data_IF_321210524932
#
_entry.id   IF_321210524932
#
_cell.length_a   1.000
_cell.length_b   1.000
_cell.length_c   1.000
_cell.angle_alpha   90.00
_cell.angle_beta   90.00
_cell.angle_gamma   90.00
#
_symmetry.space_group_name_H-M   'P 1'
#
loop_
_entity.id
_entity.type
_entity.pdbx_description
1 polymer ?
#
# COMPACT_ATOMS: atom_id res chain seq x y z
N UNK A 1 1.61 21.68 -18.69
CA UNK A 1 0.50 22.06 -20.20
C UNK A 1 -0.55 21.39 -20.12
N UNK A 2 -0.40 19.93 -20.13
CA UNK A 2 -1.40 19.41 -20.16
C UNK A 2 -3.12 19.56 -19.54
N UNK A 3 -2.74 18.89 -17.87
CA UNK A 3 -3.26 19.70 -17.02
C UNK A 3 -4.29 20.30 -17.45
N UNK A 4 -3.38 22.04 -17.01
CA UNK A 4 -4.37 22.96 -17.38
C UNK A 4 -5.15 22.76 -18.71
N UNK A 5 -4.85 22.22 -19.55
CA UNK A 5 -5.85 21.93 -20.95
C UNK A 5 -7.01 21.36 -20.82
N UNK A 6 -6.49 20.45 -20.03
CA UNK A 6 -8.19 19.17 -19.18
C UNK A 6 -8.76 19.89 -18.39
N UNK A 7 -8.55 20.71 -17.78
CA UNK A 7 -9.47 21.19 -16.73
C UNK A 7 -10.06 22.69 -17.38
N UNK A 8 -9.58 23.22 -18.27
CA UNK A 8 -9.99 24.53 -18.94
C UNK A 8 -11.30 24.48 -19.99
N UNK A 9 -10.76 22.82 -20.76
CA UNK A 9 -11.73 22.53 -21.60
C UNK A 9 -13.29 21.62 -20.84
N UNK A 10 -12.95 21.86 -19.91
CA UNK A 10 -14.09 20.94 -18.74
C UNK A 10 -14.16 19.69 -18.92
N UNK A 11 -12.82 18.54 -18.92
CA UNK A 11 -12.60 17.41 -19.39
C UNK A 11 -12.54 16.60 -17.83
N UNK A 12 -12.16 17.62 -16.54
CA UNK A 12 -11.70 17.50 -15.53
C UNK A 12 -12.02 18.68 -14.58
N UNK A 13 -12.57 18.02 -13.47
CA UNK A 13 -12.77 19.02 -12.15
C UNK A 13 -12.02 18.54 -10.76
N UNK A 14 -11.71 19.16 -9.94
CA UNK A 14 -10.73 19.26 -9.12
C UNK A 14 -11.58 18.85 -7.74
N UNK A 15 -11.28 18.25 -6.79
CA UNK A 15 -12.17 18.18 -5.17
C UNK A 15 -11.23 19.16 -4.50
N UNK A 16 -11.13 20.19 -4.42
CA UNK A 16 -9.84 20.57 -2.63
C UNK A 16 -10.44 20.36 -1.31
N UNK A 17 -9.32 19.72 -0.65
CA UNK A 17 -9.32 19.80 0.69
C UNK A 17 -9.70 20.81 1.30
N UNK A 18 -10.03 21.60 2.19
CA UNK A 18 -9.96 21.91 3.69
C UNK A 18 -9.48 21.07 4.77
N UNK A 19 -8.73 21.91 6.01
CA UNK A 19 -7.97 21.37 6.96
C UNK A 19 -9.36 20.87 7.79
N UNK A 20 -10.48 21.30 7.18
CA UNK A 20 -11.77 21.20 8.49
C UNK A 20 -12.46 19.91 7.81
N UNK A 21 -12.04 18.97 6.79
CA UNK A 21 -12.63 17.66 6.40
C UNK A 21 -14.51 18.56 5.12
N UNK A 22 -14.28 19.89 5.31
CA UNK A 22 -15.33 19.98 4.05
C UNK A 22 -14.30 20.17 2.88
N UNK A 23 -14.47 19.43 1.85
CA UNK A 23 -13.82 19.76 0.58
C UNK A 23 -14.96 20.85 -0.42
N UNK A 24 -14.15 21.83 -1.45
CA UNK A 24 -14.87 22.42 -2.44
C UNK A 24 -14.66 21.35 -3.46
N UNK A 25 -16.34 21.01 -4.11
CA UNK A 25 -16.18 20.23 -5.36
C UNK A 25 -16.26 21.26 -6.42
N UNK A 26 -16.26 20.10 -7.68
CA UNK A 26 -16.40 20.82 -8.83
C UNK A 26 -15.43 22.11 -9.44
N UNK A 27 -14.11 22.29 -8.82
CA UNK A 27 -13.20 23.38 -9.01
C UNK A 27 -12.36 22.98 -10.20
N UNK A 28 -12.45 23.84 -11.13
CA UNK A 28 -11.44 24.12 -12.39
C UNK A 28 -10.20 25.16 -11.64
N UNK A 29 -8.76 24.00 -11.74
CA UNK A 29 -7.74 24.96 -11.30
C UNK A 29 -7.36 25.47 -12.14
N UNK A 30 -6.44 26.62 -11.62
CA UNK A 30 -5.91 27.68 -12.45
C UNK A 30 -4.51 26.80 -12.70
N UNK A 31 -3.66 27.03 -13.63
CA UNK A 31 -2.02 27.13 -13.94
C UNK A 31 -1.65 27.33 -12.23
N UNK A 32 -1.41 27.71 -11.61
CA UNK A 32 -0.60 27.87 -10.72
C UNK A 32 -1.36 27.39 -9.39
N UNK A 33 -2.46 26.83 -8.94
CA UNK A 33 -3.37 25.87 -8.34
C UNK A 33 -2.26 24.16 -8.63
N UNK A 34 -2.61 24.24 -10.00
CA UNK A 34 -1.51 22.81 -10.66
C UNK A 34 -0.68 22.55 -10.03
N UNK A 35 0.11 24.02 -10.25
CA UNK A 35 1.82 23.90 -9.89
C UNK A 35 1.56 23.97 -8.20
N UNK A 36 0.96 24.59 -7.82
CA UNK A 36 0.55 24.72 -5.97
C UNK A 36 0.29 22.75 -5.81
N UNK A 37 -0.24 21.91 -6.52
CA UNK A 37 -0.72 20.74 -6.11
C UNK A 37 0.67 20.11 -6.37
N UNK A 38 1.15 19.99 -7.47
CA UNK A 38 2.35 19.30 -7.70
C UNK A 38 3.23 19.71 -6.75
N UNK A 39 3.66 20.93 -6.31
CA UNK A 39 4.26 21.44 -4.72
C UNK A 39 4.17 20.64 -4.30
N UNK A 40 2.73 20.07 -3.30
CA UNK A 40 1.97 19.35 -2.50
C UNK A 40 1.63 20.53 -0.94
N UNK A 41 1.54 21.40 -2.05
CA UNK A 41 0.97 23.37 -1.30
C UNK A 41 -0.54 23.37 -1.08
N UNK A 42 -1.35 22.38 -2.37
CA UNK A 42 -2.60 22.46 -2.13
C UNK A 42 -2.76 20.73 -2.48
N UNK A 43 -3.36 20.30 -1.18
CA UNK A 43 -4.23 18.96 -1.35
C UNK A 43 -5.57 18.96 -2.34
N UNK A 44 -5.52 18.30 -3.83
CA UNK A 44 -6.87 17.92 -4.54
C UNK A 44 -6.45 17.18 -5.07
N UNK A 45 -7.53 16.37 -4.96
CA UNK A 45 -8.15 15.23 -6.24
C UNK A 45 -8.49 15.80 -7.48
N UNK A 46 -8.24 15.13 -8.88
CA UNK A 46 -9.34 15.16 -9.93
C UNK A 46 -10.14 14.44 -10.34
N UNK A 47 -11.24 14.73 -10.83
CA UNK A 47 -12.02 13.71 -11.74
C UNK A 47 -12.39 13.50 -13.17
N UNK A 48 -12.96 12.78 -12.96
CA UNK A 48 -13.37 13.12 -14.95
C UNK A 48 -15.21 13.55 -15.11
N UNK A 49 -15.30 14.88 -15.83
CA UNK A 49 -17.01 15.28 -16.07
C UNK A 49 -17.01 13.77 -17.03
N UNK A 50 -18.69 14.23 -17.21
CA UNK A 50 -19.06 13.45 -18.22
C UNK A 50 -18.54 13.77 -20.13
N UNK A 51 -17.81 14.89 -19.80
CA UNK A 51 -17.43 15.24 -20.88
C UNK A 51 -15.96 14.76 -20.68
N UNK A 52 -15.37 14.50 -20.08
CA UNK A 52 -14.07 14.15 -19.92
C UNK A 52 -14.32 12.55 -20.09
N UNK A 53 -15.18 11.82 -19.73
CA UNK A 53 -15.42 10.37 -20.09
C UNK A 53 -15.66 10.11 -21.11
N UNK A 54 -16.41 10.72 -22.23
CA UNK A 54 -16.63 10.40 -23.44
C UNK A 54 -14.73 10.78 -23.93
N UNK A 55 -14.54 12.15 -24.00
CA UNK A 55 -13.00 11.72 -24.33
C UNK A 55 -12.06 10.52 -24.43
N UNK A 56 -12.42 10.22 -22.66
CA UNK A 56 -11.58 8.80 -22.08
C UNK A 56 -12.05 7.88 -23.30
N UNK A 57 -13.28 7.40 -23.10
CA UNK A 57 -14.04 6.17 -24.33
C UNK A 57 -13.62 6.57 -25.57
N UNK A 58 -13.30 7.39 -26.13
CA UNK A 58 -13.23 7.50 -27.59
C UNK A 58 -11.53 7.26 -27.66
N UNK A 59 -10.77 7.55 -26.41
CA UNK A 59 -9.14 6.91 -26.54
C UNK A 59 -8.83 5.53 -25.97
N UNK A 60 -9.66 5.15 -24.67
CA UNK A 60 -9.33 4.10 -24.45
C UNK A 60 -10.06 2.64 -25.01
N UNK A 61 -11.07 3.05 -25.84
CA UNK A 61 -12.00 2.07 -26.10
C UNK A 61 -12.77 1.40 -25.89
N UNK A 62 -13.59 1.83 -24.23
CA UNK A 62 -13.79 0.52 -23.08
C UNK A 62 -14.77 -0.45 -24.15
N UNK A 63 -14.81 -1.78 -24.11
CA UNK A 63 -15.45 -2.80 -23.71
C UNK A 63 -16.86 -2.94 -22.49
N UNK A 64 -17.47 -1.98 -22.34
CA UNK A 64 -18.21 -1.69 -21.50
C UNK A 64 -19.10 -3.35 -20.85
N UNK A 65 -19.30 -4.31 -21.58
CA UNK A 65 -19.23 -5.66 -21.25
C UNK A 65 -18.76 -6.29 -20.89
N UNK A 66 -17.47 -6.11 -20.59
CA UNK A 66 -16.55 -6.59 -19.61
C UNK A 66 -16.22 -5.99 -18.69
N UNK A 67 -16.93 -4.61 -18.30
CA UNK A 67 -16.74 -4.18 -17.22
C UNK A 67 -17.37 -4.36 -15.79
N UNK A 68 -16.68 -4.78 -14.54
CA UNK A 68 -17.91 -5.50 -13.35
C UNK A 68 -16.86 -4.66 -12.69
N UNK A 69 -17.82 -4.51 -11.03
CA UNK A 69 -17.33 -3.85 -9.90
C UNK A 69 -17.88 -5.17 -9.14
N UNK A 70 -16.91 -5.12 -7.70
CA UNK A 70 -17.03 -6.16 -7.03
C UNK A 70 -17.24 -4.98 -5.67
N UNK A 71 -17.73 -5.42 -4.87
CA UNK A 71 -17.70 -5.62 -3.27
C UNK A 71 -17.75 -6.86 -2.10
N UNK A 72 -16.68 -6.66 -1.66
CA UNK A 72 -16.20 -7.84 -0.37
C UNK A 72 -16.51 -7.41 0.95
N UNK A 73 -16.95 -8.30 2.13
CA UNK A 73 -15.93 -8.14 3.24
C UNK A 73 -17.26 -6.66 4.12
N UNK A 74 -18.41 -6.53 3.47
CA UNK A 74 -18.48 -5.65 4.61
C UNK A 74 -19.66 -5.97 6.04
N UNK A 75 -20.69 -7.41 5.85
CA UNK A 75 -20.54 -8.41 6.57
C UNK A 75 -20.10 -9.00 7.38
N UNK A 76 -19.16 -9.63 8.16
CA UNK A 76 -18.92 -10.99 8.28
C UNK A 76 -19.30 -11.83 9.50
N UNK A 77 -20.66 -12.67 9.13
CA UNK A 77 -20.85 -13.42 10.00
C UNK A 77 -20.06 -14.39 10.92
N UNK A 78 -19.89 -14.46 12.18
CA UNK A 78 -18.87 -14.91 12.86
C UNK A 78 -19.58 -16.01 13.59
N UNK A 79 -20.58 -16.93 13.27
CA UNK A 79 -21.28 -17.98 13.70
C UNK A 79 -21.28 -19.13 12.46
N UNK A 80 -21.42 -18.27 11.44
CA UNK A 80 -21.51 -19.46 10.22
C UNK A 80 -20.12 -19.06 9.44
N UNK A 81 -19.39 -18.25 10.00
CA UNK A 81 -17.66 -18.03 9.07
C UNK A 81 -17.76 -17.25 7.94
N UNK A 82 -19.11 -16.97 7.38
CA UNK A 82 -19.30 -16.34 6.17
C UNK A 82 -18.94 -15.19 5.98
N UNK A 83 -18.86 -14.21 4.88
CA UNK A 83 -18.93 -13.12 4.35
C UNK A 83 -19.56 -12.81 3.37
N UNK A 84 -20.32 -11.47 3.38
CA UNK A 84 -21.11 -11.26 1.81
C UNK A 84 -20.47 -10.22 1.37
N UNK A 85 -20.68 -10.46 -0.10
CA UNK A 85 -20.08 -10.06 -0.93
C UNK A 85 -20.94 -9.13 -2.22
N UNK A 86 -20.69 -8.49 -3.08
CA UNK A 86 -21.71 -7.99 -4.33
C UNK A 86 -21.01 -7.89 -5.26
N UNK A 87 -21.30 -8.45 -6.87
CA UNK A 87 -21.04 -8.49 -8.04
C UNK A 87 -22.11 -7.85 -9.01
N UNK A 88 -21.73 -6.96 -9.87
CA UNK A 88 -21.94 -5.79 -10.57
C UNK A 88 -21.86 -5.89 -12.04
N UNK A 89 -22.24 -6.07 -13.21
CA UNK A 89 -21.82 -6.13 -14.54
C UNK A 89 -23.18 -6.13 -15.64
N UNK A 90 -22.52 -5.53 -16.75
CA UNK A 90 -23.65 -5.72 -17.66
C UNK A 90 -24.12 -7.14 -18.39
N UNK A 91 -23.07 -7.70 -18.08
CA UNK A 91 -22.62 -9.01 -18.15
C UNK A 91 -22.81 -10.40 -17.15
N UNK A 92 -23.63 -10.99 -17.06
CA UNK A 92 -24.27 -12.40 -16.37
C UNK A 92 -23.19 -13.25 -16.45
N UNK A 93 -22.57 -13.64 -17.49
CA UNK A 93 -21.77 -14.39 -18.03
C UNK A 93 -20.14 -14.48 -17.49
N UNK A 94 -19.88 -12.84 -16.96
CA UNK A 94 -18.74 -12.34 -16.62
C UNK A 94 -18.79 -12.53 -15.43
N UNK A 95 -20.10 -11.91 -13.95
CA UNK A 95 -20.18 -12.35 -13.44
C UNK A 95 -20.02 -14.35 -12.66
N UNK A 96 -20.85 -14.72 -13.65
CA UNK A 96 -20.40 -16.66 -13.37
C UNK A 96 -18.70 -16.76 -13.38
N UNK A 97 -18.66 -16.10 -14.48
CA UNK A 97 -17.21 -16.64 -14.81
C UNK A 97 -15.75 -15.91 -13.82
N UNK A 98 -16.20 -14.69 -12.98
CA UNK A 98 -15.61 -14.86 -11.57
C UNK A 98 -16.48 -15.57 -10.96
N UNK A 99 -17.31 -15.46 -10.21
CA UNK A 99 -17.68 -16.63 -9.39
C UNK A 99 -17.32 -18.15 -9.57
N UNK A 100 -16.55 -18.60 -10.49
CA UNK A 100 -15.99 -19.74 -10.75
C UNK A 100 -14.97 -19.92 -10.36
N UNK A 101 -14.30 -18.60 -11.00
CA UNK A 101 -12.80 -18.86 -10.18
C UNK A 101 -12.03 -18.04 -9.10
N UNK A 102 -13.11 -17.29 -8.41
CA UNK A 102 -12.44 -16.46 -7.37
C UNK A 102 -11.90 -17.43 -5.71
N UNK A 103 -12.24 -18.33 -6.01
CA UNK A 103 -11.91 -19.27 -4.88
C UNK A 103 -10.25 -19.69 -5.25
N UNK A 104 -9.98 -19.45 -7.08
CA UNK A 104 -8.14 -19.96 -7.46
C UNK A 104 -7.89 -18.53 -6.97
N UNK A 105 -8.66 -17.28 -7.23
CA UNK A 105 -7.57 -16.28 -7.34
C UNK A 105 -7.42 -15.59 -6.12
N UNK A 106 -8.35 -15.60 -5.28
CA UNK A 106 -8.84 -14.50 -4.35
C UNK A 106 -9.40 -15.18 -2.92
N UNK A 107 -8.75 -16.87 -3.00
CA UNK A 107 -9.01 -17.54 -1.96
C UNK A 107 -10.60 -17.52 -1.46
N UNK A 108 -11.56 -16.73 -2.32
CA UNK A 108 -12.68 -16.32 -1.91
C UNK A 108 -14.44 -17.56 -2.88
N UNK A 109 -14.16 -18.97 -1.77
CA UNK A 109 -15.11 -19.91 -1.99
C UNK A 109 -16.36 -19.30 -1.86
N UNK A 110 -17.73 -18.70 -2.89
CA UNK A 110 -18.55 -17.98 -2.91
C UNK A 110 -19.69 -19.55 -2.63
N UNK A 111 -20.70 -19.62 -2.03
CA UNK A 111 -21.53 -20.64 -1.91
C UNK A 111 -22.67 -20.49 -2.61
N UNK A 112 -23.46 -21.24 -3.57
CA UNK A 112 -23.99 -21.49 -4.40
C UNK A 112 -25.59 -21.24 -3.96
N UNK A 113 -26.10 -21.73 -2.66
CA UNK A 113 -26.84 -21.34 -2.53
C UNK A 113 -27.73 -20.27 -2.28
N UNK A 114 -26.86 -19.59 -1.78
CA UNK A 114 -26.72 -17.61 -1.44
C UNK A 114 -26.92 -16.36 -2.76
N UNK A 115 -26.74 -17.35 -3.26
CA UNK A 115 -26.48 -16.43 -5.31
C UNK A 115 -28.17 -15.82 -5.48
N UNK A 116 -27.72 -14.58 -5.07
CA UNK A 116 -29.08 -13.66 -5.31
C UNK A 116 -28.95 -12.70 -6.99
N UNK A 117 -29.66 -13.36 -7.58
CA UNK A 117 -29.90 -12.33 -8.49
C UNK A 117 -30.70 -11.06 -8.93
N UNK A 118 -30.18 -9.82 -9.34
CA UNK A 118 -31.40 -8.85 -9.22
C UNK A 118 -30.67 -8.37 -10.85
N UNK A 119 -31.47 -7.22 -11.24
CA UNK A 119 -31.64 -6.66 -12.26
C UNK A 119 -31.31 -5.39 -12.42
N UNK A 120 -30.93 -4.22 -12.67
CA UNK A 120 -30.39 -2.58 -12.16
C UNK A 120 -30.54 -1.66 -13.37
N UNK A 121 -31.81 -1.07 -13.63
CA UNK A 121 -32.25 -0.57 -14.98
C UNK A 121 -32.64 1.17 -14.24
N UNK A 122 -31.43 2.26 -14.73
CA UNK A 122 -30.41 2.20 -15.06
C UNK A 122 -29.36 2.01 -14.48
N UNK A 123 -28.13 1.02 -14.23
CA UNK A 123 -27.05 1.54 -13.67
C UNK A 123 -26.10 2.20 -13.33
N UNK A 124 -25.73 2.86 -12.56
CA UNK A 124 -24.72 4.05 -12.50
C UNK A 124 -23.04 2.79 -12.41
N UNK A 125 -22.54 3.19 -13.68
CA UNK A 125 -21.15 1.82 -13.98
C UNK A 125 -20.20 2.62 -13.42
N UNK A 126 -19.81 3.86 -13.37
CA UNK A 126 -19.20 4.78 -12.94
C UNK A 126 -19.56 5.88 -12.32
N UNK A 127 -18.97 7.07 -11.63
CA UNK A 127 -19.43 8.33 -11.29
C UNK A 127 -20.13 9.73 -12.77
N UNK A 128 -19.42 8.94 -13.80
CA UNK A 128 -19.41 9.54 -14.95
C UNK A 128 -20.26 8.94 -15.93
N UNK A 129 -20.14 7.89 -16.13
CA UNK A 129 -21.31 6.44 -17.21
C UNK A 129 -22.19 6.18 -16.36
N UNK A 130 -23.85 6.15 -17.35
CA UNK A 130 -24.87 5.56 -16.71
C UNK A 130 -24.79 4.34 -17.76
N UNK A 131 -25.07 2.90 -17.38
CA UNK A 131 -25.15 2.22 -18.77
C UNK A 131 -26.61 1.82 -18.19
N UNK A 132 -27.56 1.49 -19.81
CA UNK A 132 -28.97 1.48 -19.82
C UNK A 132 -29.28 -0.26 -18.99
N UNK A 133 -28.46 -0.93 -18.48
CA UNK A 133 -28.94 -2.38 -17.37
C UNK A 133 -27.46 -2.86 -16.99
N UNK A 134 -27.63 -3.16 -15.81
CA UNK A 134 -26.61 -4.42 -15.43
C UNK A 134 -27.29 -5.47 -14.47
N UNK A 135 -26.77 -6.34 -14.24
CA UNK A 135 -27.00 -7.79 -13.57
C UNK A 135 -26.10 -7.37 -11.86
N UNK A 136 -26.93 -7.44 -10.97
CA UNK A 136 -25.94 -7.26 -9.72
C UNK A 136 -26.43 -8.95 -8.33
N UNK A 137 -25.65 -9.44 -8.39
CA UNK A 137 -25.65 -10.72 -7.71
C UNK A 137 -24.68 -10.44 -6.15
N UNK A 138 -26.08 -10.79 -5.59
CA UNK A 138 -25.54 -10.82 -3.99
C UNK A 138 -25.29 -12.21 -3.45
N UNK A 139 -24.26 -12.43 -2.74
CA UNK A 139 -24.07 -13.62 -2.28
C UNK A 139 -23.18 -14.20 -0.97
N UNK A 140 -22.74 -15.40 -0.03
CA UNK A 140 -22.25 -15.23 0.44
C UNK A 140 -21.00 -15.69 0.11
N UNK A 141 -19.59 -16.04 0.99
CA UNK A 141 -18.09 -16.76 0.29
C UNK A 141 -17.58 -16.72 1.87
N UNK A 142 -16.91 -17.94 1.59
CA UNK A 142 -15.88 -18.22 2.90
C UNK A 142 -14.22 -18.12 1.99
N UNK A 143 -13.73 -17.27 3.09
CA UNK A 143 -12.25 -16.95 2.59
C UNK A 143 -12.11 -18.60 3.59
N UNK A 144 -10.83 -19.08 2.37
CA UNK A 144 -9.85 -20.37 1.96
C UNK A 144 -8.27 -19.36 2.04
N UNK A 145 -7.54 -20.21 3.09
CA UNK A 145 -5.64 -19.95 2.67
C UNK A 145 -6.05 -20.55 1.20
N UNK A 146 -5.33 -19.87 0.57
CA UNK A 146 -4.82 -20.06 -0.84
C UNK A 146 -3.37 -21.08 -0.42
N UNK A 147 -3.58 -21.78 -0.68
CA UNK A 147 -2.27 -22.91 -0.97
C UNK A 147 -2.50 -23.73 -2.25
N UNK A 148 -1.68 -22.85 -3.25
CA UNK A 148 -1.42 -23.46 -4.31
C UNK A 148 0.17 -24.18 -4.26
N UNK A 149 0.12 -25.88 -4.36
CA UNK A 149 0.93 -26.87 -4.56
C UNK A 149 2.05 -26.36 -5.16
N UNK A 150 2.73 -25.27 -5.15
CA UNK A 150 3.74 -25.02 -6.15
C UNK A 150 4.70 -26.56 -6.99
N UNK A 151 4.56 -27.49 -6.42
CA UNK A 151 5.61 -28.64 -6.70
C UNK A 151 4.35 -29.75 -7.73
N UNK A 152 2.94 -29.08 -7.56
CA UNK A 152 1.82 -30.01 -8.64
C UNK A 152 1.70 -28.88 -9.86
N UNK A 153 2.57 -29.41 -10.92
CA UNK A 153 2.74 -29.09 -12.67
C UNK A 153 1.35 -28.73 -12.61
N UNK A 154 -0.21 -29.75 -12.27
CA UNK A 154 -1.18 -29.26 -12.91
C UNK A 154 -1.88 -28.22 -11.94
N UNK A 155 -1.80 -28.08 -10.62
CA UNK A 155 -2.45 -26.90 -10.26
C UNK A 155 -1.81 -25.73 -10.55
N UNK A 156 -0.25 -25.98 -10.74
CA UNK A 156 0.19 -24.38 -11.36
C UNK A 156 -0.19 -24.11 -12.56
N UNK A 157 -0.72 -24.61 -13.71
CA UNK A 157 -0.34 -24.35 -15.14
C UNK A 157 -2.52 -24.11 -15.10
N UNK A 158 -2.83 -24.76 -13.83
CA UNK A 158 -4.20 -24.22 -13.92
C UNK A 158 -4.20 -22.19 -13.46
N UNK A 159 -3.58 -22.81 -12.40
CA UNK A 159 -3.27 -21.16 -12.00
C UNK A 159 -3.46 -20.02 -12.90
N UNK A 160 -1.93 -20.47 -13.71
CA UNK A 160 -1.50 -19.39 -15.13
C UNK A 160 -2.74 -18.98 -15.68
N UNK A 161 -3.75 -20.02 -16.19
CA UNK A 161 -4.49 -20.22 -16.97
C UNK A 161 -5.96 -19.63 -16.19
N UNK A 162 -6.37 -19.49 -15.15
CA UNK A 162 -7.25 -18.68 -13.89
C UNK A 162 -6.16 -17.30 -13.95
N UNK A 163 -5.53 -16.57 -14.05
CA UNK A 163 -4.90 -15.69 -14.25
C UNK A 163 -4.62 -15.14 -15.52
N UNK A 164 -4.33 -15.27 -16.35
CA UNK A 164 -4.93 -15.64 -17.68
C UNK A 164 -5.80 -14.74 -18.15
N UNK A 165 -6.85 -16.05 -17.60
CA UNK A 165 -8.30 -15.64 -17.90
C UNK A 165 -8.74 -14.08 -17.42
N UNK A 166 -8.62 -14.28 -16.03
CA UNK A 166 -8.63 -13.19 -15.12
C UNK A 166 -7.93 -11.69 -15.78
N UNK A 167 -7.09 -11.81 -16.35
CA UNK A 167 -6.43 -10.46 -16.51
C UNK A 167 -7.25 -10.47 -17.82
N UNK A 168 -7.41 -11.25 -18.95
CA UNK A 168 -8.62 -10.84 -20.06
C UNK A 168 -9.80 -10.40 -18.93
N UNK A 169 -10.41 -10.62 -18.85
CA UNK A 169 -11.40 -10.08 -17.97
C UNK A 169 -11.61 -8.29 -17.13
N UNK A 170 -10.51 -8.37 -17.24
CA UNK A 170 -10.13 -7.20 -16.77
C UNK A 170 -9.67 -5.81 -17.95
N UNK A 171 -9.66 -6.45 -19.28
CA UNK A 171 -9.22 -5.74 -20.15
C UNK A 171 -10.32 -5.46 -20.95
N UNK A 172 -11.02 -4.83 -19.70
CA UNK A 172 -12.28 -3.84 -20.35
C UNK A 172 -12.14 -2.58 -21.17
N UNK A 173 -11.08 -2.31 -20.85
CA UNK A 173 -10.47 -0.80 -21.89
C UNK A 173 -8.85 -1.69 -22.60
N UNK A 174 -8.73 -0.76 -23.64
CA UNK A 174 -7.62 -0.69 -24.48
C UNK A 174 -6.54 0.45 -24.16
N UNK A 175 -5.16 0.49 -23.11
CA UNK A 175 -4.47 1.95 -22.89
C UNK A 175 -3.94 2.12 -24.23
N UNK A 176 -4.43 3.11 -24.41
CA UNK A 176 -4.13 4.24 -25.32
C UNK A 176 -2.48 4.31 -25.58
N UNK A 177 -1.93 3.44 -26.56
CA UNK A 177 -0.86 4.03 -26.92
C UNK A 177 -0.39 5.23 -27.17
N UNK A 178 0.50 5.49 -26.17
CA UNK A 178 0.86 7.39 -26.36
C UNK A 178 2.79 6.61 -27.18
N UNK A 179 2.65 7.41 -28.47
CA UNK A 179 4.23 7.50 -28.96
C UNK A 179 4.68 8.05 -27.61
N UNK A 180 5.43 7.34 -26.88
CA UNK A 180 6.09 7.23 -25.93
C UNK A 180 7.77 8.01 -27.25
N UNK A 181 7.82 8.85 -27.39
CA UNK A 181 9.10 9.40 -27.96
C UNK A 181 10.11 9.66 -26.28
N UNK A 182 11.00 8.59 -26.48
CA UNK A 182 12.05 8.97 -24.95
C UNK A 182 12.19 10.17 -24.88
N UNK A 183 11.43 11.12 -24.23
CA UNK A 183 12.29 12.25 -23.55
C UNK A 183 13.56 12.25 -24.09
N UNK A 184 14.12 13.58 -24.87
CA UNK A 184 14.81 13.55 -25.48
C UNK A 184 16.17 13.74 -24.25
N UNK A 185 17.24 12.76 -23.90
CA UNK A 185 18.36 12.98 -23.11
C UNK A 185 18.60 14.25 -22.76
N UNK A 186 18.48 15.37 -23.52
CA UNK A 186 18.91 16.89 -23.42
C UNK A 186 17.96 17.24 -23.14
N UNK A 187 16.31 16.95 -22.96
CA UNK A 187 15.60 17.85 -22.49
C UNK A 187 15.38 17.60 -21.07
N UNK A 188 16.38 16.78 -19.94
CA UNK A 188 16.97 16.97 -18.74
C UNK A 188 17.87 17.97 -19.10
N UNK A 189 17.77 18.85 -19.74
CA UNK A 189 19.08 20.37 -19.41
C UNK A 189 18.48 20.84 -18.37
N UNK A 190 17.55 21.08 -17.98
CA UNK A 190 16.71 21.56 -16.52
C UNK A 190 17.25 21.13 -15.57
N UNK A 191 17.48 19.82 -15.01
CA UNK A 191 18.21 19.07 -13.97
C UNK A 191 19.59 19.56 -14.02
N UNK A 192 20.20 20.37 -14.91
CA UNK A 192 21.39 21.19 -14.12
C UNK A 192 21.68 22.60 -13.72
N UNK A 193 19.92 22.96 -13.42
CA UNK A 193 19.56 23.85 -13.15
C UNK A 193 19.23 23.88 -11.09
N UNK A 194 19.06 22.87 -10.38
CA UNK A 194 18.21 22.61 -9.42
C UNK A 194 19.97 22.37 -8.15
N UNK A 195 21.18 22.67 -8.43
CA UNK A 195 21.76 22.52 -8.42
C UNK A 195 21.99 23.32 -6.71
N UNK A 196 20.86 24.17 -6.39
CA UNK A 196 20.90 24.98 -5.08
C UNK A 196 19.78 24.67 -4.26
N UNK A 197 19.46 23.27 -3.80
CA UNK A 197 18.64 22.56 -2.88
C UNK A 197 19.70 22.95 -1.61
N UNK A 198 18.98 23.56 -0.68
CA UNK A 198 19.91 23.53 0.83
C UNK A 198 20.31 22.09 0.90
N UNK A 199 21.54 22.40 2.01
CA UNK A 199 22.77 20.71 2.36
C UNK A 199 21.39 20.08 3.42
N UNK A 200 21.09 21.06 4.20
CA UNK A 200 20.12 20.14 5.20
C UNK A 200 18.69 19.35 4.35
N UNK A 201 18.24 19.92 3.61
CA UNK A 201 17.20 19.66 2.96
C UNK A 201 17.41 18.17 2.65
N UNK A 202 18.53 18.20 1.23
CA UNK A 202 19.05 16.59 0.75
C UNK A 202 19.32 15.88 2.22
N UNK A 203 20.18 16.10 3.07
CA UNK A 203 20.29 14.99 3.97
C UNK A 203 19.15 14.78 4.69
N UNK A 204 18.25 15.41 4.94
CA UNK A 204 16.95 14.93 5.14
C UNK A 204 16.03 14.02 4.58
N UNK A 205 16.28 14.11 3.08
CA UNK A 205 15.69 13.26 2.31
C UNK A 205 16.27 12.19 2.23
N UNK A 206 17.68 11.95 1.84
CA UNK A 206 18.40 10.82 2.21
C UNK A 206 17.84 10.19 3.23
N UNK A 207 18.13 10.66 4.87
CA UNK A 207 17.41 10.16 5.65
C UNK A 207 16.07 9.33 5.45
N UNK A 208 15.08 10.08 5.45
CA UNK A 208 14.14 9.53 5.30
C UNK A 208 13.83 8.52 3.80
N UNK A 209 15.16 8.08 2.98
CA UNK A 209 14.58 6.98 2.19
C UNK A 209 15.17 6.11 2.37
N UNK A 210 16.76 6.31 3.56
CA UNK A 210 16.99 5.33 4.34
C UNK A 210 15.91 4.51 5.39
N UNK A 211 15.26 5.58 6.13
CA UNK A 211 14.37 5.44 7.09
C UNK A 211 13.37 4.38 6.55
N UNK A 212 12.59 4.48 5.79
CA UNK A 212 11.64 4.01 5.10
C UNK A 212 11.95 2.57 4.86
N UNK A 213 13.13 2.33 4.78
CA UNK A 213 13.70 0.85 4.14
C UNK A 213 13.80 0.10 5.27
N UNK A 214 13.79 0.79 6.54
CA UNK A 214 14.87 -0.57 7.35
C UNK A 214 14.56 -1.57 7.78
N UNK A 215 13.50 -1.67 7.92
CA UNK A 215 12.48 -2.75 7.98
C UNK A 215 11.85 -3.43 6.87
N UNK A 216 11.45 -2.75 6.00
CA UNK A 216 11.01 -3.22 5.08
C UNK A 216 11.78 -3.32 3.35
N UNK A 217 11.95 -4.35 2.52
CA UNK A 217 12.81 -3.81 1.14
C UNK A 217 11.47 -3.73 0.13
N UNK A 218 10.19 -3.49 0.60
CA UNK A 218 9.21 -3.71 -0.61
C UNK A 218 8.53 -1.72 -0.91
N UNK A 219 9.07 -1.07 -0.33
CA UNK A 219 8.43 0.68 -0.23
C UNK A 219 8.81 0.90 -1.90
N UNK A 220 8.31 1.78 -2.67
CA UNK A 220 8.47 2.86 -3.33
C UNK A 220 8.94 4.09 -3.31
N UNK A 221 10.32 4.83 -3.98
CA UNK A 221 10.22 6.07 -3.74
C UNK A 221 9.39 6.69 -4.01
N UNK A 222 8.02 6.63 -4.17
CA UNK A 222 6.79 7.89 -4.60
C UNK A 222 6.29 7.40 -3.68
N UNK A 223 6.09 6.58 -2.23
CA UNK A 223 5.43 6.70 -1.20
C UNK A 223 6.53 7.34 0.24
N UNK A 224 8.11 6.98 -0.22
CA UNK A 224 8.29 8.21 0.28
C UNK A 224 8.33 9.40 0.63
N UNK A 225 8.28 10.14 -0.64
CA UNK A 225 7.86 11.38 -1.60
C UNK A 225 6.38 12.13 -0.70
N UNK A 226 5.42 10.61 -1.11
CA UNK A 226 3.96 11.17 -0.49
C UNK A 226 3.80 11.54 0.81
N UNK A 227 4.60 10.16 1.77
CA UNK A 227 4.31 10.41 3.19
C UNK A 227 5.01 10.76 3.86
N UNK A 228 6.45 11.52 3.36
CA UNK A 228 6.75 12.67 4.09
C UNK A 228 6.79 14.16 3.57
N UNK A 229 6.08 14.18 2.41
CA UNK A 229 6.05 16.01 1.93
C UNK A 229 7.21 15.78 1.32
N UNK A 230 8.06 15.36 0.69
CA UNK A 230 9.31 15.62 -0.27
C UNK A 230 8.96 15.72 -1.70
N UNK A 231 9.32 16.94 -2.32
CA UNK A 231 9.26 17.31 -4.00
C UNK A 231 9.78 16.02 -4.50
N UNK A 232 9.21 15.52 -5.31
CA UNK A 232 10.00 14.41 -7.24
C UNK A 232 11.13 15.34 -6.90
N UNK A 233 12.13 16.42 -6.92
CA UNK A 233 13.24 16.63 -7.14
C UNK A 233 13.84 16.28 -5.92
N UNK A 234 13.67 16.69 -4.86
CA UNK A 234 14.49 16.01 -3.87
C UNK A 234 14.84 14.50 -3.79
N UNK A 235 13.55 14.36 -4.13
CA UNK A 235 13.60 12.49 -3.89
C UNK A 235 14.36 11.75 -5.07
N UNK A 236 14.41 12.74 -6.29
CA UNK A 236 15.35 12.55 -7.91
C UNK A 236 16.88 12.62 -6.90
N UNK A 237 17.27 13.55 -6.10
CA UNK A 237 18.60 13.81 -6.19
C UNK A 237 19.27 13.04 -4.68
N UNK A 238 18.48 12.89 -4.20
CA UNK A 238 18.69 11.95 -2.85
C UNK A 238 18.87 10.86 -2.88
N UNK A 239 17.80 10.22 -3.78
CA UNK A 239 18.06 8.46 -4.34
C UNK A 239 19.44 8.06 -5.08
N UNK A 240 19.39 9.12 -6.32
CA UNK A 240 20.97 9.58 -7.58
C UNK A 240 21.89 8.99 -6.36
N UNK A 241 22.18 9.78 -5.75
CA UNK A 241 23.50 9.80 -4.70
C UNK A 241 23.52 8.46 -3.93
N UNK A 242 22.20 7.96 -3.12
CA UNK A 242 22.35 6.76 -2.20
C UNK A 242 22.58 5.56 -3.49
N UNK A 243 22.07 5.41 -4.76
CA UNK A 243 21.99 4.58 -5.34
C UNK A 243 23.62 4.30 -6.00
N UNK A 244 24.56 5.36 -6.46
CA UNK A 244 25.52 5.67 -6.91
C UNK A 244 26.48 5.23 -5.43
N UNK A 245 26.20 5.88 -4.55
CA UNK A 245 26.72 5.90 -3.14
C UNK A 245 26.78 3.59 -2.58
N UNK A 246 26.35 3.28 -3.72
CA UNK A 246 25.67 1.71 -3.20
C UNK A 246 24.92 1.56 -2.00
N UNK A 247 24.16 2.68 -1.49
CA UNK A 247 23.24 2.42 -0.21
C UNK A 247 22.16 2.06 -0.31
N UNK A 248 21.90 2.16 -1.32
CA UNK A 248 20.57 1.29 -1.97
C UNK A 248 20.24 1.02 -2.82
N UNK A 249 19.93 -0.09 -3.50
CA UNK A 249 19.35 -1.02 -4.60
C UNK A 249 17.91 -0.69 -4.58
N UNK A 250 17.69 -1.01 -6.12
CA UNK A 250 16.40 -1.41 -6.43
C UNK A 250 16.41 -3.07 -7.23
N UNK A 251 14.47 -3.33 -6.64
CA UNK A 251 13.89 -4.40 -7.43
C UNK A 251 13.28 -3.95 -8.65
N UNK A 252 13.31 -4.08 -9.84
CA UNK A 252 12.64 -3.17 -10.94
C UNK A 252 11.68 -4.32 -11.64
N UNK A 253 10.51 -4.19 -11.93
CA UNK A 253 9.45 -5.02 -12.19
C UNK A 253 8.80 -4.94 -13.46
N UNK A 254 9.26 -5.95 -14.51
CA UNK A 254 8.12 -5.93 -15.91
C UNK A 254 6.85 -5.04 -16.01
N UNK A 255 5.68 -5.60 -14.99
CA UNK A 255 4.88 -5.33 -15.03
C UNK A 255 3.63 -5.49 -13.54
N UNK A 256 2.80 -5.74 -13.94
CA UNK A 256 1.80 -6.02 -12.87
C UNK A 256 1.85 -7.39 -12.07
N UNK A 257 2.13 -8.50 -13.15
CA UNK A 257 2.43 -9.63 -12.57
C UNK A 257 3.62 -10.22 -12.18
N UNK A 258 4.90 -9.37 -12.81
CA UNK A 258 6.13 -9.88 -11.77
C UNK A 258 6.36 -9.97 -10.48
N UNK A 259 5.96 -10.57 -10.00
CA UNK A 259 6.31 -10.47 -8.53
C UNK A 259 7.63 -10.44 -7.94
N UNK A 260 8.73 -11.35 -8.72
CA UNK A 260 10.08 -11.72 -8.85
C UNK A 260 10.84 -10.67 -9.15
N UNK A 261 10.60 -9.81 -9.88
CA UNK A 261 11.45 -8.51 -10.46
C UNK A 261 12.92 -8.46 -10.50
N UNK A 262 13.61 -7.78 -11.30
CA UNK A 262 15.01 -8.00 -11.47
C UNK A 262 15.39 -7.28 -10.34
N UNK A 263 16.20 -7.67 -9.57
CA UNK A 263 16.93 -7.37 -8.15
C UNK A 263 18.42 -6.60 -8.36
N UNK A 264 18.83 -5.92 -7.54
CA UNK A 264 20.43 -5.15 -7.38
C UNK A 264 20.14 -4.06 -8.39
N UNK A 265 19.20 -3.48 -9.23
CA UNK A 265 19.41 -2.83 -10.15
C UNK A 265 20.15 -1.31 -9.24
N UNK A 266 21.08 -0.22 -10.01
CA UNK A 266 20.91 1.08 -9.86
C UNK A 266 20.18 1.88 -11.21
N UNK A 267 19.15 2.47 -9.90
CA UNK A 267 18.76 3.52 -11.15
C UNK A 267 19.25 4.76 -11.43
N UNK A 268 19.12 5.45 -12.26
CA UNK A 268 20.17 6.73 -12.64
C UNK A 268 18.90 7.39 -12.46
N UNK A 269 19.28 8.96 -12.95
CA UNK A 269 18.33 10.05 -12.33
C UNK A 269 17.29 9.98 -13.27
N UNK A 270 17.34 9.80 -14.75
CA UNK A 270 16.26 9.30 -15.49
C UNK A 270 15.08 8.00 -14.80
N UNK A 271 15.84 7.20 -14.57
CA UNK A 271 15.23 6.01 -14.29
C UNK A 271 14.33 6.04 -12.94
N UNK A 272 14.91 6.69 -11.85
CA UNK A 272 14.29 7.14 -10.78
C UNK A 272 13.33 8.06 -11.26
N UNK A 273 13.77 9.22 -12.02
CA UNK A 273 11.92 10.06 -12.23
C UNK A 273 11.02 9.26 -13.35
N UNK A 274 11.26 8.28 -14.20
CA UNK A 274 10.42 7.59 -14.95
C UNK A 274 9.89 6.52 -13.58
N UNK A 275 10.39 6.12 -12.74
CA UNK A 275 9.74 5.34 -11.42
C UNK A 275 8.64 6.37 -10.73
N UNK A 276 8.89 7.40 -10.36
CA UNK A 276 8.36 8.30 -9.80
C UNK A 276 6.89 8.73 -10.43
N UNK A 277 7.38 8.71 -11.75
CA UNK A 277 6.30 9.28 -13.00
C UNK A 277 5.24 8.06 -13.34
N UNK A 278 5.79 6.70 -12.46
CA UNK A 278 4.78 5.61 -12.90
C UNK A 278 5.14 4.69 -14.20
N UNK A 279 6.23 5.06 -14.97
CA UNK A 279 6.85 4.79 -16.21
C UNK A 279 7.41 3.15 -15.90
N UNK A 280 8.21 2.98 -14.79
CA UNK A 280 8.69 2.12 -13.98
C UNK A 280 7.99 1.86 -13.06
N UNK A 281 7.70 0.36 -12.97
CA UNK A 281 7.60 -0.23 -11.53
C UNK A 281 8.85 -0.55 -11.06
N UNK A 282 8.73 -0.19 -9.57
CA UNK A 282 10.12 -0.48 -8.75
C UNK A 282 9.90 -0.53 -7.23
N UNK A 283 10.44 -1.24 -6.31
CA UNK A 283 10.78 -1.12 -5.24
C UNK A 283 12.23 -0.37 -4.75
N UNK A 284 12.68 -0.14 -3.72
CA UNK A 284 13.86 -0.26 -3.26
C UNK A 284 14.14 -0.86 -1.93
N UNK A 285 15.53 -1.61 -1.81
CA UNK A 285 15.80 -1.57 -0.83
C UNK A 285 17.34 -1.14 0.30
N UNK A 286 17.57 -1.29 1.23
CA UNK A 286 18.92 -1.01 2.08
C UNK A 286 19.92 -2.16 1.51
N UNK A 287 20.83 -1.77 1.44
CA UNK A 287 22.34 -2.62 1.03
C UNK A 287 22.69 -2.69 2.66
N UNK A 288 23.83 -3.67 2.78
CA UNK A 288 24.77 -3.08 4.34
C UNK A 288 24.65 -2.37 4.43
N UNK A 289 26.04 -1.74 3.38
CA UNK A 289 26.34 -0.30 3.77
C UNK A 289 25.28 0.98 3.65
N UNK A 290 23.97 0.93 3.22
CA UNK A 290 22.90 1.49 3.42
C UNK A 290 22.37 1.70 4.81
N UNK A 291 21.95 0.47 5.14
CA UNK A 291 22.26 -0.03 6.73
C UNK A 291 23.47 0.80 7.91
N UNK A 292 24.23 0.69 7.66
CA UNK A 292 24.96 1.00 8.49
C UNK A 292 24.84 2.56 8.45
N UNK A 293 24.97 3.15 7.55
CA UNK A 293 24.64 4.42 7.22
C UNK A 293 23.54 5.03 7.67
N UNK A 294 22.53 4.34 7.63
CA UNK A 294 21.34 4.71 8.41
C UNK A 294 21.87 4.41 10.18
N UNK A 295 22.47 3.64 10.41
CA UNK A 295 22.71 3.28 11.80
C UNK A 295 23.19 4.21 12.65
N UNK A 296 24.22 4.89 11.79
CA UNK A 296 25.22 5.99 11.75
C UNK A 296 24.94 7.41 12.11
N UNK A 297 23.56 7.61 11.75
CA UNK A 297 22.59 8.46 11.46
C UNK A 297 21.87 8.33 12.60
N UNK A 298 20.78 7.67 12.85
CA UNK A 298 19.64 7.34 13.40
C UNK A 298 20.09 6.90 15.40
N UNK A 299 21.24 6.08 15.19
CA UNK A 299 22.22 5.99 16.53
C UNK A 299 20.23 4.86 17.12
N UNK A 300 20.48 3.49 16.73
CA UNK A 300 19.28 2.48 16.84
C UNK A 300 20.18 1.93 18.55
N UNK A 301 18.93 1.95 19.25
CA UNK A 301 19.51 1.47 20.59
C UNK A 301 18.11 -0.01 20.23
N UNK A 302 19.28 -1.28 19.54
CA UNK A 302 18.90 -2.85 19.71
C UNK A 302 17.95 -3.31 20.05
N UNK A 303 18.78 -2.58 21.31
CA UNK A 303 17.43 -3.43 22.66
C UNK A 303 16.15 -3.08 22.83
N UNK A 304 16.22 -2.44 22.18
CA UNK A 304 14.20 -2.05 22.42
C UNK A 304 13.81 -2.26 21.24
N UNK A 305 14.67 -2.98 20.48
CA UNK A 305 14.27 -3.01 18.83
C UNK A 305 12.55 -4.54 19.35
N UNK A 306 11.51 -4.31 19.07
CA UNK A 306 10.62 -5.13 18.58
C UNK A 306 9.83 -4.89 17.52
N UNK A 307 9.15 -6.09 16.81
CA UNK A 307 8.39 -6.48 15.61
C UNK A 307 7.08 -7.21 16.07
N UNK A 308 6.51 -6.63 16.19
CA UNK A 308 4.42 -7.10 16.09
C UNK A 308 3.98 -7.61 15.07
N UNK A 309 3.95 -8.93 14.25
CA UNK A 309 3.25 -9.83 13.05
C UNK A 309 2.31 -10.48 13.71
N UNK A 310 1.09 -9.60 13.25
CA UNK A 310 0.14 -10.82 13.39
C UNK A 310 -0.89 -10.44 12.52
N UNK A 311 -0.81 -10.02 11.11
CA UNK A 311 -1.34 -9.95 10.01
C UNK A 311 -0.62 -10.75 8.94
N UNK A 312 0.57 -11.34 9.30
CA UNK A 312 0.82 -12.12 7.99
C UNK A 312 1.59 -11.44 7.14
N UNK A 313 1.73 -9.98 7.04
CA UNK A 313 2.43 -8.91 6.23
C UNK A 313 3.85 -9.13 6.10
N UNK A 314 4.33 -9.94 6.76
CA UNK A 314 5.96 -9.58 7.28
C UNK A 314 6.21 -10.82 6.09
N UNK A 315 7.76 -11.06 6.02
CA UNK A 315 8.40 -12.26 5.48
C UNK A 315 8.50 -13.26 7.22
N UNK A 316 8.24 -12.72 7.82
CA UNK A 316 8.38 -13.62 9.73
C UNK A 316 6.91 -13.85 9.33
N UNK A 317 7.03 -15.17 10.15
CA UNK A 317 6.38 -16.06 11.13
C UNK A 317 5.10 -15.00 11.87
N UNK A 318 3.68 -16.00 12.15
CA UNK A 318 3.20 -14.93 13.00
C UNK A 318 3.89 -14.73 14.51
N UNK A 319 3.82 -13.53 14.83
CA UNK A 319 4.22 -13.27 16.20
C UNK A 319 4.59 -12.12 16.39
N UNK A 320 5.27 -12.26 18.16
CA UNK A 320 6.35 -10.80 18.57
C UNK A 320 7.28 -11.50 18.10
N UNK A 321 8.35 -10.24 18.15
CA UNK A 321 10.02 -10.02 17.81
C UNK A 321 10.21 -9.38 19.23
N UNK A 322 11.41 -10.11 19.78
CA UNK A 322 12.10 -8.89 20.26
C UNK A 322 13.80 -8.64 20.45
N UNK A 323 14.39 -8.41 20.93
CA UNK A 323 15.99 -8.06 21.34
C UNK A 323 15.84 -8.58 22.97
N UNK A 324 14.73 -8.06 23.51
CA UNK A 324 14.67 -8.85 24.59
C UNK A 324 13.48 -9.28 25.14
N UNK A 325 13.68 -10.88 25.71
CA UNK A 325 11.80 -11.47 26.28
C UNK A 325 11.22 -10.48 27.62
N UNK A 326 11.75 -9.28 27.99
CA UNK A 326 10.82 -8.37 28.90
C UNK A 326 10.05 -7.41 28.23
N UNK A 327 11.09 -7.32 26.94
CA UNK A 327 9.64 -6.44 26.06
C UNK A 327 8.50 -7.07 25.31
N UNK A 328 8.95 -8.72 25.31
CA UNK A 328 7.79 -9.27 24.75
C UNK A 328 6.68 -9.70 25.72
N UNK A 329 7.00 -9.99 27.00
CA UNK A 329 6.46 -10.15 28.33
C UNK A 329 5.92 -9.04 28.63
N UNK A 330 6.10 -7.82 28.80
CA UNK A 330 5.46 -6.09 28.96
C UNK A 330 4.57 -6.02 27.52
N UNK A 331 4.89 -6.25 25.81
CA UNK A 331 4.28 -6.23 25.33
C UNK A 331 2.94 -6.86 25.85
N UNK A 332 2.75 -7.91 25.98
CA UNK A 332 1.66 -9.28 26.51
C UNK A 332 1.05 -8.76 27.65
N UNK A 333 1.19 -8.29 28.44
CA UNK A 333 0.94 -7.60 29.58
C UNK A 333 -0.20 -6.46 28.87
N UNK A 334 0.13 -5.62 28.06
CA UNK A 334 -0.81 -4.09 27.78
C UNK A 334 -1.27 -4.92 26.44
N UNK A 335 -1.40 -6.28 25.67
CA UNK A 335 -1.87 -5.99 24.50
C UNK A 335 -3.37 -5.98 24.44
N UNK A 336 -4.26 -6.22 25.19
CA UNK A 336 -5.54 -5.76 25.35
C UNK A 336 -5.68 -4.39 25.14
N UNK A 337 -4.91 -3.50 24.98
CA UNK A 337 -4.83 -1.91 25.06
C UNK A 337 -4.09 -1.47 23.84
N UNK A 338 -3.20 -2.09 23.14
CA UNK A 338 -1.86 -1.48 21.94
C UNK A 338 -2.44 -2.59 21.13
N UNK A 339 -3.01 -3.62 20.99
CA UNK A 339 -2.67 -4.70 19.74
C UNK A 339 -4.16 -4.72 19.63
N UNK A 340 -3.85 -4.88 18.29
CA UNK A 340 -5.80 -5.17 17.72
C UNK A 340 -6.23 -7.05 18.12
N UNK A 341 -5.24 -7.76 18.50
CA UNK A 341 -5.87 -8.84 19.15
C UNK A 341 -4.94 -9.14 20.46
N UNK A 342 -5.76 -10.40 21.28
CA UNK A 342 -5.56 -10.43 22.32
C UNK A 342 -4.89 -11.65 22.73
N UNK A 343 -3.57 -12.06 23.09
CA UNK A 343 -3.08 -13.39 23.24
C UNK A 343 -4.17 -14.33 24.16
N UNK A 344 -4.09 -15.67 24.10
CA UNK A 344 -4.77 -16.60 24.70
C UNK A 344 -3.97 -16.79 25.76
N UNK A 345 -3.86 -16.53 27.10
CA UNK A 345 -3.02 -16.73 28.42
C UNK A 345 -2.95 -18.42 28.27
N UNK A 346 -1.81 -19.22 28.33
CA UNK A 346 -1.03 -20.04 28.24
C UNK A 346 -0.71 -21.11 26.84
N UNK A 347 -0.84 -19.69 25.44
CA UNK A 347 -0.40 -20.62 24.60
C UNK A 347 0.83 -19.82 24.39
N UNK A 348 1.30 -19.21 24.96
CA UNK A 348 2.78 -18.69 24.75
C UNK A 348 3.66 -19.83 24.75
N UNK A 349 4.35 -19.98 23.23
CA UNK A 349 5.68 -20.28 23.02
C UNK A 349 6.74 -19.51 22.76
N UNK A 350 7.90 -19.55 23.52
CA UNK A 350 9.24 -18.73 22.92
C UNK A 350 10.44 -19.78 22.23
N UNK A 351 10.58 -18.73 21.63
CA UNK A 351 11.92 -19.63 20.82
C UNK A 351 12.90 -18.54 20.78
N UNK A 352 14.41 -19.06 21.60
CA UNK A 352 15.60 -18.36 20.86
C UNK A 352 15.81 -18.14 19.83
N UNK A 353 16.01 -16.96 18.76
CA UNK A 353 16.72 -17.00 17.57
C UNK A 353 17.94 -16.44 18.15
N UNK A 354 19.17 -17.13 17.38
CA UNK A 354 20.84 -17.23 17.67
C UNK A 354 21.55 -17.93 16.18
N UNK A 355 21.84 -17.02 15.51
CA UNK A 355 22.05 -15.44 15.36
C UNK A 355 20.31 -15.22 15.07
N UNK A 356 20.01 -13.94 15.14
CA UNK A 356 18.57 -13.35 15.03
C UNK A 356 18.87 -12.33 13.17
N UNK A 357 18.25 -12.79 12.19
CA UNK A 357 18.39 -12.18 11.43
C UNK A 357 17.40 -10.55 11.84
N UNK A 358 17.46 -9.45 12.31
CA UNK A 358 15.88 -8.58 12.68
C UNK A 358 15.61 -7.94 11.47
N UNK A 359 16.21 -7.85 10.34
CA UNK A 359 15.92 -7.08 9.15
C UNK A 359 16.56 -7.89 8.13
N UNK A 360 16.37 -7.64 6.97
CA UNK A 360 16.97 -8.35 5.68
C UNK A 360 18.40 -7.85 5.13
N UNK A 361 18.60 -6.74 5.86
CA UNK A 361 20.04 -6.29 6.15
C UNK A 361 21.27 -6.74 7.23
N UNK A 362 20.19 -6.53 8.35
CA UNK A 362 21.22 -6.62 10.06
C UNK A 362 20.82 -8.15 10.74
N UNK A 363 22.07 -8.85 11.00
CA UNK A 363 21.57 -9.23 12.04
C UNK A 363 22.46 -9.29 13.51
N UNK A 364 21.06 -9.79 14.69
CA UNK A 364 21.81 -9.73 15.90
C UNK A 364 22.19 -11.08 16.27
N UNK A 365 22.95 -10.87 17.76
CA UNK A 365 23.63 -11.97 18.18
C UNK A 365 22.37 -13.07 18.65
N UNK A 366 21.40 -12.71 19.37
CA UNK A 366 19.91 -12.68 20.09
C UNK A 366 18.77 -12.28 19.62
N UNK A 367 18.12 -12.90 19.62
CA UNK A 367 16.53 -12.47 19.35
C UNK A 367 15.65 -13.51 20.21
N UNK A 368 14.26 -13.33 20.47
CA UNK A 368 13.51 -13.93 20.82
C UNK A 368 12.09 -13.98 20.14
N UNK A 369 11.65 -15.08 20.02
CA UNK A 369 10.07 -14.94 18.78
C UNK A 369 9.08 -16.03 20.08
N UNK A 370 8.08 -15.07 19.90
CA UNK A 370 6.76 -15.26 20.34
C UNK A 370 6.18 -15.89 19.50
N UNK A 371 5.36 -17.46 19.75
CA UNK A 371 3.88 -17.60 19.28
C UNK A 371 2.92 -17.57 20.47
N UNK A 372 1.58 -17.09 20.10
CA UNK A 372 0.67 -17.66 20.66
C UNK A 372 -0.24 -17.73 19.97
N UNK A 373 -1.48 -18.31 20.44
CA UNK A 373 -3.03 -18.33 20.18
C UNK A 373 -3.74 -16.49 20.27
N UNK A 374 -4.33 -16.14 19.11
CA UNK A 374 -4.48 -14.84 19.51
C UNK A 374 -6.18 -14.74 18.95
N UNK A 375 -6.97 -13.93 20.08
CA UNK A 375 -8.78 -13.36 19.43
C UNK A 375 -8.59 -12.25 19.58
N UNK A 376 -9.68 -11.58 18.48
CA UNK A 376 -10.02 -10.01 18.47
C UNK A 376 -10.14 -9.25 19.51
N UNK A 377 -9.82 -8.48 19.77
CA UNK A 377 -9.37 -7.50 21.02
C UNK A 377 -10.87 -6.96 20.58
N UNK A 378 -11.89 -7.02 22.12
CA UNK A 378 -13.34 -7.00 22.32
C UNK A 378 -13.06 -4.85 22.21
N UNK A 379 -11.83 -4.62 22.68
CA UNK A 379 -11.16 -3.55 23.29
C UNK A 379 -10.85 -2.93 22.62
N UNK A 380 -11.51 -2.43 20.81
CA UNK A 380 -10.86 -2.02 19.83
C UNK A 380 -10.40 -0.52 20.07
N UNK A 381 -9.23 -0.22 19.43
CA UNK A 381 -9.09 1.74 19.50
C UNK A 381 -10.24 2.29 20.03
N UNK A 382 -10.67 2.36 19.19
CA UNK A 382 -12.27 3.14 19.04
C UNK A 382 -13.61 2.62 19.92
N UNK A 383 -13.11 1.92 21.38
CA UNK A 383 -14.18 1.79 21.87
C UNK A 383 -13.96 2.22 23.75
N UNK A 384 -13.19 3.15 23.73
CA UNK A 384 -13.29 3.56 24.76
C UNK A 384 -13.96 5.21 24.79
N UNK A 385 -15.22 4.97 25.15
CA UNK A 385 -16.06 6.17 25.31
C UNK A 385 -16.74 7.04 26.78
N UNK A 386 -16.60 8.07 26.60
CA UNK A 386 -16.78 8.77 27.67
C UNK A 386 -17.75 7.76 29.07
N UNK A 387 -18.09 7.25 28.64
CA UNK A 387 -18.54 6.01 29.72
C UNK A 387 -17.85 4.88 30.32
N UNK A 388 -16.70 4.86 29.92
CA UNK A 388 -15.95 3.67 30.24
C UNK A 388 -14.69 4.06 31.32
N UNK A 389 -15.29 3.05 32.12
CA UNK A 389 -14.39 3.31 33.61
C UNK A 389 -13.19 4.41 33.86
N UNK A 390 -12.59 5.28 35.15
CA UNK A 390 -12.02 6.04 35.32
C UNK A 390 -10.08 4.90 35.15
N UNK A 391 -10.43 4.19 35.69
CA UNK A 391 -9.47 3.13 35.76
C UNK A 391 -8.69 2.82 34.58
N UNK A 392 -10.08 1.82 33.56
CA UNK A 392 -9.43 1.91 32.32
C UNK A 392 -8.93 2.71 31.31
N UNK A 393 -9.44 3.95 31.29
CA UNK A 393 -9.02 4.60 30.66
C UNK A 393 -7.64 5.16 30.98
N UNK A 394 -7.23 5.53 32.61
CA UNK A 394 -5.73 5.82 32.76
C UNK A 394 -5.02 4.50 32.24
N UNK A 395 -5.78 3.46 32.55
CA UNK A 395 -4.45 2.05 31.88
C UNK A 395 -3.84 2.73 30.36
N UNK A 396 -5.41 2.66 29.83
CA UNK A 396 -5.22 2.24 28.40
C UNK A 396 -4.11 3.95 27.75
N UNK A 397 -4.14 4.57 28.60
CA UNK A 397 -3.49 5.95 28.36
C UNK A 397 -1.79 5.96 29.24
N UNK A 398 -1.40 4.43 30.05
CA UNK A 398 -0.06 4.60 30.50
C UNK A 398 0.15 3.48 29.37
N UNK A 399 -0.50 2.67 28.94
CA UNK A 399 -0.12 1.45 27.68
C UNK A 399 0.16 2.32 26.60
N UNK A 400 -0.11 3.50 25.85
CA UNK A 400 -0.03 3.81 25.09
C UNK A 400 1.57 4.86 25.19
N UNK A 401 1.16 5.47 26.38
CA UNK A 401 3.03 5.89 26.31
C UNK A 401 3.55 5.35 26.17
N UNK A 402 3.72 4.13 26.99
CA UNK A 402 4.55 3.12 27.54
C UNK A 402 4.98 2.46 25.96
N UNK A 403 3.83 2.37 25.30
CA UNK A 403 3.83 2.06 23.49
C UNK A 403 4.87 2.87 22.87
N UNK A 404 4.23 3.91 22.47
CA UNK A 404 4.67 4.72 21.90
C UNK A 404 6.24 5.08 22.26
N UNK A 405 6.43 5.00 23.57
CA UNK A 405 8.13 5.49 23.87
C UNK A 405 8.60 4.47 23.39
N UNK A 406 8.18 3.01 23.84
CA UNK A 406 8.85 1.75 23.26
C UNK A 406 9.23 1.86 21.87
N UNK A 407 8.18 2.52 21.26
CA UNK A 407 8.88 2.45 19.44
C UNK A 407 9.58 3.13 19.06
N UNK A 408 10.19 4.36 20.37
CA UNK A 408 11.46 5.06 19.86
C UNK A 408 12.20 4.42 19.97
N UNK A 409 12.99 3.04 19.13
CA UNK A 409 14.28 2.89 19.72
C UNK A 409 15.27 3.15 18.87
N UNK A 410 15.45 4.43 18.01
CA UNK A 410 16.19 5.22 17.07
C UNK A 410 15.83 6.75 17.27
N UNK A 411 16.45 7.55 16.71
CA UNK A 411 16.78 9.20 16.69
C UNK A 411 16.64 9.03 15.17
N UNK A 412 15.24 10.26 15.25
CA UNK A 412 14.96 10.71 13.90
C UNK A 412 15.76 12.66 14.31
N UNK A 413 17.00 12.83 13.71
CA UNK A 413 17.68 13.77 13.57
C UNK A 413 17.13 14.91 12.94
N UNK A 414 16.07 14.87 12.33
CA UNK A 414 15.18 16.01 11.47
C UNK A 414 14.18 16.13 12.29
N UNK A 415 13.36 15.37 13.20
CA UNK A 415 12.14 15.19 13.79
C UNK A 415 12.56 16.56 14.41
N UNK A 416 11.49 17.64 14.45
CA UNK A 416 10.94 19.28 15.12
C UNK A 416 11.13 19.36 16.45
N UNK A 417 10.64 17.94 17.49
CA UNK A 417 11.00 17.98 18.74
C UNK A 417 12.47 17.21 19.18
N UNK A 418 13.74 17.10 18.38
CA UNK A 418 14.79 16.81 18.75
C UNK A 418 15.34 17.75 20.19
#
# INVERSE_FOLDING_TARGET
MAANHLFQNGYILARLFSGKGKGINDVTLTMTQIQAHLDGKLPAIYYLTPKGGTKWEAVSNPDWNLFYTGRFGSNYDIETGLSEAEAISPSPELIENHLRVSGHLDGLVHIPETVIWSEIKPWQATYWKTLPKAYKVHYKYRSIKRSIDTNDPQEWELDKQIKKMFAEMQRWYTEPEFETTPPNPNDYAELNYYTLLNETSLQKAEYLILEFAVIFPTYSLGSVAYSKELSQIEIVIAADTLFQKGEIRAKVFADEYDFEGTPNVILTKAGIKDHLDGRIRASYYLTPSGGARWEEIAHPDWNKFFIVNFLGMFPYENGIFATQQETIEKLLALDKFILMRQHILGTESYEILEPWQVTYWKTLPRGYHLHCECKKNEWGYWSLNDDSPSELKESYEQATQWYEKAKKWYTNPFSDNA
#
